data_IF_285241601130
#
_entry.id   IF_285241601130
#
_cell.length_a   1.000
_cell.length_b   1.000
_cell.length_c   1.000
_cell.angle_alpha   90.00
_cell.angle_beta   90.00
_cell.angle_gamma   90.00
#
_symmetry.space_group_name_H-M   'P 1'
#
loop_
_entity.id
_entity.type
_entity.pdbx_description
1 polymer ?
#
# COMPACT_ATOMS: atom_id res chain seq x y z
N UNK A 1 -3.94 6.01 -8.51
CA UNK A 1 -5.24 4.94 -8.83
C UNK A 1 -5.62 4.49 -9.64
N UNK A 2 -5.37 2.66 -10.45
CA UNK A 2 -5.28 1.76 -11.08
C UNK A 2 -6.62 2.10 -11.89
N UNK A 3 -7.11 2.83 -13.17
CA UNK A 3 -7.84 2.73 -13.78
C UNK A 3 -9.05 1.81 -14.37
N UNK A 4 -10.05 1.95 -13.76
CA UNK A 4 -10.57 0.47 -13.74
C UNK A 4 -11.20 0.20 -15.16
N UNK A 5 -11.01 -0.79 -15.74
CA UNK A 5 -11.23 -1.45 -16.67
C UNK A 5 -12.72 -2.42 -16.67
N UNK A 6 -13.65 -1.37 -17.47
CA UNK A 6 -15.36 -2.19 -17.28
C UNK A 6 -15.43 -3.52 -17.31
N UNK A 7 -15.72 -4.44 -16.40
CA UNK A 7 -16.18 -5.77 -16.48
C UNK A 7 -17.49 -6.25 -15.71
N UNK A 8 -18.46 -6.54 -16.21
CA UNK A 8 -19.99 -7.00 -15.80
C UNK A 8 -20.19 -8.15 -14.02
N UNK A 9 -20.70 -7.46 -13.38
CA UNK A 9 -20.72 -8.30 -12.19
C UNK A 9 -21.22 -9.80 -12.41
N UNK A 10 -20.31 -10.86 -12.03
CA UNK A 10 -21.20 -11.72 -11.36
C UNK A 10 -21.03 -12.26 -9.93
N UNK A 11 -22.06 -12.51 -9.35
CA UNK A 11 -22.39 -12.57 -8.44
C UNK A 11 -21.56 -13.51 -7.34
N UNK A 12 -20.51 -13.19 -6.62
CA UNK A 12 -19.56 -13.77 -5.61
C UNK A 12 -19.56 -13.18 -4.71
N UNK A 13 -19.39 -13.81 -3.51
CA UNK A 13 -19.72 -13.15 -2.15
C UNK A 13 -18.26 -12.84 -1.58
N UNK A 14 -17.20 -12.21 -1.86
CA UNK A 14 -16.35 -12.04 -2.37
C UNK A 14 -15.77 -10.63 -2.24
N UNK A 15 -16.38 -9.59 -1.44
CA UNK A 15 -15.88 -8.13 -1.20
C UNK A 15 -15.57 -7.33 0.23
N UNK A 16 -15.13 -8.21 1.22
CA UNK A 16 -14.95 -7.25 2.29
C UNK A 16 -13.71 -6.20 2.18
N UNK A 17 -12.98 -6.73 1.34
CA UNK A 17 -11.25 -5.95 1.42
C UNK A 17 -11.29 -5.06 0.72
N UNK A 18 -10.91 -3.74 0.81
CA UNK A 18 -10.80 -2.51 -0.38
C UNK A 18 -9.83 -2.68 -0.60
N UNK A 19 -8.70 -3.28 -0.30
CA UNK A 19 -6.94 -3.79 -0.64
C UNK A 19 -6.51 -5.10 -0.96
N UNK A 20 -6.33 -5.92 -1.40
CA UNK A 20 -5.54 -6.90 -1.59
C UNK A 20 -4.02 -6.69 -1.08
N UNK A 21 -3.34 -5.82 -1.69
CA UNK A 21 -2.29 -5.68 -0.73
C UNK A 21 -1.80 -4.51 -0.13
N UNK A 22 -1.17 -4.45 0.91
CA UNK A 22 -0.75 -3.33 1.53
C UNK A 22 1.07 -3.13 1.07
N UNK A 23 1.36 -2.08 0.66
CA UNK A 23 3.11 -1.66 0.52
C UNK A 23 4.15 -0.77 1.79
N UNK A 24 4.37 -1.48 2.00
CA UNK A 24 5.10 -0.52 3.69
C UNK A 24 6.32 -0.13 3.14
N UNK A 25 7.12 1.29 2.84
CA UNK A 25 8.39 1.49 2.69
C UNK A 25 8.80 2.86 3.00
N UNK A 26 10.10 3.31 3.42
CA UNK A 26 10.99 4.34 2.99
C UNK A 26 10.92 5.26 1.80
N UNK A 27 9.52 5.88 1.94
CA UNK A 27 9.60 6.62 0.51
C UNK A 27 10.46 7.59 -0.29
N UNK A 28 11.62 7.84 0.58
CA UNK A 28 12.62 8.97 0.37
C UNK A 28 13.72 7.67 -0.14
N UNK A 29 13.90 6.32 0.18
CA UNK A 29 14.73 5.44 -0.16
C UNK A 29 14.45 5.03 -1.48
N UNK A 30 13.25 4.31 -1.73
CA UNK A 30 13.06 3.21 -2.66
C UNK A 30 11.58 4.09 -3.51
N UNK A 31 10.81 5.28 -3.16
CA UNK A 31 9.77 5.04 -3.88
C UNK A 31 9.72 5.26 -5.47
N UNK A 32 10.67 5.88 -5.89
CA UNK A 32 10.89 5.94 -7.56
C UNK A 32 11.72 5.10 -8.04
N UNK A 33 11.95 3.71 -7.26
CA UNK A 33 12.91 2.50 -7.84
C UNK A 33 12.14 1.62 -7.66
N UNK A 34 12.53 0.42 -6.91
CA UNK A 34 11.88 -0.63 -6.68
C UNK A 34 10.35 -0.79 -6.13
N UNK A 35 9.99 0.32 -5.42
CA UNK A 35 8.02 0.24 -5.24
C UNK A 35 7.51 0.72 -6.53
N UNK A 36 7.98 1.66 -6.87
CA UNK A 36 7.40 2.13 -8.24
C UNK A 36 7.33 0.97 -9.18
N UNK A 37 8.02 0.34 -9.40
CA UNK A 37 8.60 -1.26 -10.35
C UNK A 37 7.32 -1.93 -9.90
N UNK A 38 7.30 -2.50 -8.35
CA UNK A 38 6.31 -3.19 -7.42
C UNK A 38 5.16 -2.64 -8.07
N UNK A 39 5.01 -1.62 -7.68
CA UNK A 39 3.18 -1.15 -8.13
C UNK A 39 2.82 -1.35 -9.43
N UNK A 40 3.34 -0.79 -10.41
CA UNK A 40 3.23 -0.98 -11.33
C UNK A 40 2.72 -2.40 -11.81
N UNK A 41 4.08 -3.39 -11.18
CA UNK A 41 3.86 -4.79 -12.10
C UNK A 41 2.49 -5.27 -11.52
N UNK A 42 2.25 -4.87 -9.91
CA UNK A 42 0.92 -5.52 -9.34
C UNK A 42 -0.55 -4.91 -9.83
N UNK A 43 -0.47 -3.60 -10.39
CA UNK A 43 -1.65 -3.06 -11.05
C UNK A 43 -1.36 -3.74 -12.62
N UNK A 44 -0.48 -3.77 -13.17
CA UNK A 44 -0.72 -4.58 -14.08
C UNK A 44 -1.25 -6.04 -14.21
N UNK A 45 -1.59 -6.37 -12.92
CA UNK A 45 -2.14 -7.59 -12.61
C UNK A 45 -3.61 -8.08 -12.37
N UNK A 46 -4.25 -6.55 -12.19
CA UNK A 46 -5.22 -6.48 -11.51
C UNK A 46 -4.68 -6.59 -10.10
N UNK A 47 -4.35 -5.88 -9.15
CA UNK A 47 -4.41 -6.20 -7.81
C UNK A 47 -4.07 -4.70 -7.19
N UNK A 48 -4.97 -4.43 -6.61
CA UNK A 48 -5.84 -3.60 -6.18
C UNK A 48 -4.74 -3.39 -4.74
N UNK A 49 -3.92 -2.04 -4.55
CA UNK A 49 -2.88 -2.32 -3.86
C UNK A 49 -2.88 -1.01 -3.13
N UNK A 50 -2.84 -0.73 -1.85
CA UNK A 50 -2.25 0.61 -1.18
C UNK A 50 -0.97 0.87 -0.70
N UNK A 51 -0.77 2.24 -1.24
CA UNK A 51 0.62 2.33 -0.91
C UNK A 51 0.93 3.47 0.23
N UNK A 52 1.89 3.05 1.18
CA UNK A 52 1.86 4.13 2.45
C UNK A 52 3.02 4.55 1.86
N UNK A 53 2.56 6.01 1.28
CA UNK A 53 3.56 7.46 0.97
C UNK A 53 3.90 8.24 2.20
N UNK A 54 4.86 7.65 2.90
CA UNK A 54 5.85 8.02 3.97
C UNK A 54 5.98 9.48 3.96
N UNK A 55 5.83 10.31 2.87
CA UNK A 55 6.28 11.49 2.46
C UNK A 55 5.18 12.79 2.46
N UNK A 56 3.84 12.04 2.01
CA UNK A 56 2.80 12.73 1.81
C UNK A 56 2.18 13.55 3.43
N UNK A 57 2.26 12.50 4.68
CA UNK A 57 1.48 12.80 6.11
C UNK A 57 2.96 12.95 7.03
N UNK A 58 3.72 14.01 6.29
CA UNK A 58 4.36 14.46 7.40
C UNK A 58 3.72 15.71 8.59
N UNK A 59 3.02 15.02 9.60
CA UNK A 59 2.94 15.82 11.13
C UNK A 59 1.50 14.96 11.16
N UNK A 60 0.39 14.41 11.31
CA UNK A 60 -0.48 13.87 11.72
C UNK A 60 0.07 12.21 12.18
N UNK A 61 -0.75 12.03 13.75
CA UNK A 61 -1.04 10.80 13.98
C UNK A 61 -0.99 9.52 12.84
N UNK A 62 -0.81 8.18 13.34
CA UNK A 62 -1.03 7.32 12.16
C UNK A 62 -2.23 7.72 12.05
N UNK A 63 -2.89 7.64 10.80
CA UNK A 63 -3.94 8.52 10.07
C UNK A 63 -5.04 6.85 10.46
N UNK A 64 -6.10 6.90 11.05
CA UNK A 64 -7.02 6.07 10.71
C UNK A 64 -7.38 5.25 9.77
N UNK A 65 -7.07 6.12 8.00
CA UNK A 65 -7.26 5.55 7.20
C UNK A 65 -5.89 4.18 6.65
N UNK A 66 -4.39 4.56 7.47
CA UNK A 66 -3.46 3.45 7.45
C UNK A 66 -4.13 2.45 8.15
N UNK A 67 -4.49 2.44 9.15
CA UNK A 67 -4.64 1.60 10.26
C UNK A 67 -6.26 0.76 9.52
N UNK A 68 -6.90 1.37 9.04
CA UNK A 68 -7.69 0.95 8.02
C UNK A 68 -7.70 -0.05 7.05
N UNK A 69 -6.48 0.86 6.13
CA UNK A 69 -5.78 0.21 5.16
C UNK A 69 -4.98 -1.46 5.19
N UNK A 70 -4.00 -1.26 6.66
CA UNK A 70 -3.72 -2.28 6.71
C UNK A 70 -4.40 -3.70 7.30
N UNK A 71 -5.73 -3.70 8.04
CA UNK A 71 -6.80 -4.37 8.43
C UNK A 71 -8.33 -4.96 7.34
N UNK A 72 -8.11 -3.87 6.16
CA UNK A 72 -8.40 -4.00 5.03
C UNK A 72 -7.93 -4.91 3.77
N UNK A 73 -6.21 -4.93 3.85
CA UNK A 73 -5.57 -5.47 3.25
C UNK A 73 -5.42 -7.31 3.40
N UNK A 74 -4.81 -8.08 2.00
CA UNK A 74 -4.98 -9.49 2.89
C UNK A 74 -3.42 -9.82 2.76
N UNK A 75 -2.46 -8.92 2.38
CA UNK A 75 -1.42 -9.10 2.45
C UNK A 75 -0.57 -7.52 2.33
N UNK A 76 0.53 -7.94 3.43
CA UNK A 76 1.21 -6.75 3.89
C UNK A 76 2.85 -6.82 3.36
N UNK A 77 3.23 -6.12 2.39
CA UNK A 77 4.44 -6.30 2.34
C UNK A 77 5.63 -4.83 2.67
N UNK A 78 6.67 -5.50 3.14
CA UNK A 78 7.43 -4.30 3.89
C UNK A 78 9.04 -4.39 2.95
N UNK A 79 9.28 -3.17 2.87
CA UNK A 79 10.05 -3.32 1.51
C UNK A 79 11.56 -2.36 2.59
N UNK A 80 12.15 -3.07 3.47
CA UNK A 80 13.70 -2.74 3.89
C UNK A 80 14.60 -2.09 2.73
N UNK A 81 14.96 -0.96 3.26
CA UNK A 81 16.18 -0.13 2.59
C UNK A 81 16.86 0.40 3.87
N UNK A 82 18.26 0.98 3.89
CA UNK A 82 19.24 1.15 4.54
C UNK A 82 18.51 1.96 5.85
N UNK A 83 17.74 3.31 5.58
CA UNK A 83 17.06 3.88 6.25
C UNK A 83 15.83 3.42 6.42
N UNK A 84 15.39 2.64 6.54
CA UNK A 84 14.09 2.35 6.94
C UNK A 84 13.57 1.89 8.21
N UNK A 85 14.23 1.78 9.33
CA UNK A 85 14.48 2.10 10.67
C UNK A 85 14.75 3.65 11.19
N UNK A 86 14.85 4.30 10.63
CA UNK A 86 15.25 5.96 10.50
C UNK A 86 13.78 6.71 10.91
N UNK A 87 12.47 5.74 10.00
CA UNK A 87 11.68 6.03 10.37
C UNK A 87 10.74 5.44 11.13
N UNK A 88 10.22 6.48 12.38
CA UNK A 88 9.62 6.06 12.89
C UNK A 88 7.79 5.74 12.63
N UNK A 89 7.59 5.78 11.63
CA UNK A 89 6.19 5.49 10.51
C UNK A 89 7.11 4.35 10.06
N UNK A 90 7.61 3.64 9.46
CA UNK A 90 8.12 2.54 9.23
C UNK A 90 7.90 1.15 9.84
N UNK A 91 8.35 1.97 11.20
CA UNK A 91 8.38 1.10 13.18
C UNK A 91 7.20 0.97 13.27
N UNK A 92 5.88 2.11 12.74
CA UNK A 92 4.89 2.21 13.87
C UNK A 92 3.73 1.45 12.48
N UNK A 93 3.38 0.49 12.65
CA UNK A 93 2.27 -0.60 12.12
C UNK A 93 1.32 -0.19 13.37
N UNK A 94 0.05 -0.09 12.94
CA UNK A 94 -1.44 0.03 13.91
C UNK A 94 -1.18 -2.12 14.55
#
# INVERSE_FOLDING_TARGET
MCSEGTSSPSSSSIDRWSYYVFLNFRGEDTRTNFTAHLYNALCQKGINTYIDEDELRRGEEISPALCKAIEESRISITIFSKNYASSTWCLASC
#
